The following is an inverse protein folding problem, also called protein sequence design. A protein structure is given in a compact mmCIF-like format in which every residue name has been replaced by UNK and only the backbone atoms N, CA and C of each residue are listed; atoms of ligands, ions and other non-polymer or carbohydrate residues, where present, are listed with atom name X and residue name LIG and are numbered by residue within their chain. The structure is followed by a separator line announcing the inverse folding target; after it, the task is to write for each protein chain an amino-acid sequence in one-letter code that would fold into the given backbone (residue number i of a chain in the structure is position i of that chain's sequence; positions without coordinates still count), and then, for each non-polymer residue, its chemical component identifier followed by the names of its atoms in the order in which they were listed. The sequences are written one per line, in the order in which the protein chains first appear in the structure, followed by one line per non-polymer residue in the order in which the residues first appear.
data_IF_198173341619
#
_entry.id   IF_198173341619
#
_cell.length_a   1.000
_cell.length_b   1.000
_cell.length_c   1.000
_cell.angle_alpha   90.00
_cell.angle_beta   90.00
_cell.angle_gamma   90.00
#
_symmetry.space_group_name_H-M   'P 1'
#
loop_
_entity.id
_entity.type
_entity.pdbx_description
1 polymer ?
#
# COMPACT_ATOMS: atom_id res chain seq x y z
N UNK A 1 1.24 -32.14 -14.92
CA UNK A 1 -0.13 -31.70 -14.89
C UNK A 1 -0.40 -30.38 -15.48
N UNK A 2 -0.35 -30.43 -16.98
CA UNK A 2 -0.38 -29.37 -18.09
C UNK A 2 -1.53 -28.51 -17.21
N UNK A 3 -1.35 -26.77 -16.83
CA UNK A 3 -2.32 -26.05 -16.89
C UNK A 3 -1.74 -24.80 -17.79
N UNK A 4 -2.07 -25.32 -19.66
CA UNK A 4 -1.69 -24.35 -20.48
C UNK A 4 -3.01 -24.76 -21.12
N UNK A 5 -3.71 -24.27 -20.51
CA UNK A 5 -5.53 -24.59 -21.34
C UNK A 5 -6.28 -23.17 -21.15
N UNK A 6 -6.09 -22.53 -22.06
CA UNK A 6 -6.60 -20.67 -22.33
C UNK A 6 -8.03 -20.82 -21.90
N UNK A 7 -7.97 -20.58 -20.36
CA UNK A 7 -9.35 -20.45 -19.70
C UNK A 7 -10.44 -19.81 -20.54
N UNK A 8 -11.59 -20.80 -21.49
CA UNK A 8 -12.10 -19.82 -22.28
C UNK A 8 -13.60 -19.11 -21.38
N UNK A 9 -13.31 -17.79 -20.80
CA UNK A 9 -14.84 -17.29 -20.29
C UNK A 9 -15.67 -16.71 -21.52
N UNK A 10 -16.95 -16.80 -20.75
CA UNK A 10 -17.78 -16.58 -21.34
C UNK A 10 -18.55 -15.68 -20.65
N UNK A 11 -19.03 -14.32 -21.26
CA UNK A 11 -19.85 -13.53 -20.22
C UNK A 11 -20.92 -12.99 -21.14
N UNK A 12 -22.20 -13.48 -20.38
CA UNK A 12 -23.26 -13.78 -20.61
C UNK A 12 -23.96 -12.29 -19.88
N UNK A 13 -25.09 -11.64 -20.18
CA UNK A 13 -26.02 -11.03 -18.82
C UNK A 13 -25.23 -10.51 -17.70
N UNK A 14 -24.24 -9.46 -17.79
CA UNK A 14 -22.89 -9.42 -17.14
C UNK A 14 -22.84 -10.65 -15.96
N UNK A 15 -22.53 -11.66 -16.31
CA UNK A 15 -22.05 -12.87 -15.39
C UNK A 15 -21.18 -13.35 -16.25
N UNK A 16 -20.16 -13.86 -15.48
CA UNK A 16 -18.87 -14.59 -16.86
C UNK A 16 -18.55 -16.21 -16.11
N UNK A 17 -18.71 -16.89 -17.09
CA UNK A 17 -18.34 -18.16 -17.06
C UNK A 17 -17.10 -18.98 -17.32
N UNK A 18 -16.24 -19.73 -16.27
CA UNK A 18 -14.94 -19.39 -17.12
C UNK A 18 -15.14 -21.08 -17.13
N UNK A 19 -14.57 -21.99 -18.43
CA UNK A 19 -14.48 -23.53 -18.38
C UNK A 19 -13.81 -23.94 -17.53
N UNK A 20 -14.38 -25.21 -17.09
CA UNK A 20 -13.49 -25.56 -16.15
C UNK A 20 -13.51 -24.99 -14.18
N UNK A 21 -14.21 -23.91 -14.11
CA UNK A 21 -13.98 -23.52 -13.03
C UNK A 21 -15.23 -23.66 -12.39
N UNK A 22 -15.44 -23.73 -11.07
CA UNK A 22 -16.48 -23.76 -10.73
C UNK A 22 -17.47 -22.79 -9.88
N UNK A 23 -18.89 -22.31 -10.41
CA UNK A 23 -19.45 -20.69 -10.06
C UNK A 23 -19.21 -20.06 -10.61
N UNK A 24 -19.82 -19.32 -10.79
CA UNK A 24 -19.98 -17.44 -11.76
C UNK A 24 -19.64 -16.58 -10.79
N UNK A 25 -19.12 -15.44 -11.84
CA UNK A 25 -18.25 -14.89 -11.52
C UNK A 25 -19.54 -13.12 -11.87
N UNK A 26 -19.10 -12.51 -11.09
CA UNK A 26 -20.27 -11.28 -11.21
C UNK A 26 -19.61 -9.69 -10.90
N UNK A 27 -19.52 -8.84 -11.81
CA UNK A 27 -19.58 -7.31 -11.48
C UNK A 27 -20.51 -6.50 -10.22
N UNK A 28 -19.58 -5.93 -9.71
CA UNK A 28 -20.68 -5.27 -8.13
C UNK A 28 -20.28 -4.00 -7.83
N UNK A 29 -21.12 -3.20 -9.22
CA UNK A 29 -21.11 -1.87 -9.12
C UNK A 29 -21.03 -0.80 -7.80
N UNK A 30 -21.83 -1.32 -7.07
CA UNK A 30 -22.20 -1.08 -5.55
C UNK A 30 -21.44 -1.11 -4.96
N UNK A 31 -20.48 -1.62 -5.00
CA UNK A 31 -19.28 -2.26 -3.58
C UNK A 31 -18.59 -1.58 -4.20
N UNK A 32 -17.64 -0.71 -2.65
CA UNK A 32 -16.18 -0.18 -3.49
C UNK A 32 -14.97 -0.65 -2.82
N UNK A 33 -13.61 -0.89 -3.98
CA UNK A 33 -12.47 -0.98 -3.84
C UNK A 33 -11.69 -0.19 -2.73
N UNK A 34 -11.17 0.37 -1.71
CA UNK A 34 -10.21 0.36 -0.64
C UNK A 34 -8.96 -0.19 -1.02
N UNK A 35 -7.77 1.11 -1.73
CA UNK A 35 -6.20 0.68 -1.62
C UNK A 35 -5.78 1.66 -0.65
N UNK A 36 -4.59 1.42 -0.17
CA UNK A 36 -3.55 1.89 0.71
C UNK A 36 -2.59 1.95 0.17
N UNK A 37 -1.43 2.96 -0.21
CA UNK A 37 -0.37 3.09 -0.55
C UNK A 37 0.69 3.59 0.42
N UNK A 38 1.85 3.05 0.48
CA UNK A 38 2.76 3.74 1.49
C UNK A 38 3.94 4.25 0.35
N UNK A 39 4.89 4.29 0.97
CA UNK A 39 6.72 4.70 0.51
C UNK A 39 6.62 5.30 -1.09
N UNK A 40 5.46 6.45 -0.74
CA UNK A 40 5.22 7.55 -2.15
C UNK A 40 6.71 8.11 -1.87
N UNK A 41 7.43 8.08 -3.56
CA UNK A 41 8.95 8.39 -4.03
C UNK A 41 8.85 9.31 -5.13
N UNK A 42 8.34 10.34 -5.70
CA UNK A 42 8.72 11.00 -6.39
C UNK A 42 10.01 11.15 -7.59
N UNK A 43 9.48 10.33 -8.40
CA UNK A 43 11.03 9.99 -9.55
C UNK A 43 10.35 11.08 -11.18
N UNK A 44 12.00 11.41 -11.53
CA UNK A 44 12.02 12.27 -12.37
C UNK A 44 12.43 11.31 -13.66
N UNK A 45 12.01 11.92 -14.78
CA UNK A 45 12.40 10.65 -15.87
C UNK A 45 11.65 10.92 -17.36
N UNK A 46 12.80 10.88 -18.37
CA UNK A 46 12.12 11.34 -19.78
C UNK A 46 11.42 9.68 -20.23
N UNK A 47 10.81 10.24 -21.11
CA UNK A 47 10.22 8.84 -22.29
C UNK A 47 10.23 9.30 -23.99
N UNK A 48 10.62 8.67 -24.25
CA UNK A 48 10.82 9.28 -26.34
C UNK A 48 9.27 8.19 -26.13
N UNK A 49 8.20 9.20 -26.94
CA UNK A 49 7.05 8.95 -26.92
C UNK A 49 6.15 9.46 -28.37
N UNK A 50 5.95 8.94 -29.53
CA UNK A 50 5.61 9.59 -30.50
C UNK A 50 6.57 10.00 -31.36
N UNK A 51 8.12 9.80 -30.86
CA UNK A 51 9.19 10.21 -31.90
C UNK A 51 9.74 11.60 -30.49
N UNK A 52 8.88 12.47 -29.89
CA UNK A 52 9.29 13.62 -28.98
C UNK A 52 9.35 13.04 -27.64
N UNK A 53 10.16 13.12 -26.94
CA UNK A 53 11.15 13.48 -25.33
C UNK A 53 9.89 14.00 -24.97
N UNK A 54 9.06 13.07 -23.21
CA UNK A 54 7.62 13.59 -23.37
C UNK A 54 8.25 13.46 -21.50
N UNK A 55 7.81 14.53 -20.83
CA UNK A 55 8.50 13.75 -19.26
C UNK A 55 7.04 12.83 -18.50
N UNK A 56 8.06 11.93 -18.25
CA UNK A 56 7.41 10.78 -17.86
C UNK A 56 7.58 10.84 -15.73
N UNK A 57 8.22 11.56 -15.55
CA UNK A 57 7.67 12.10 -14.17
C UNK A 57 6.51 11.12 -13.27
N UNK A 58 6.67 10.55 -12.29
CA UNK A 58 5.53 9.54 -11.62
C UNK A 58 5.73 9.60 -10.18
N UNK A 59 4.72 9.64 -9.51
CA UNK A 59 5.30 8.92 -8.08
C UNK A 59 5.16 7.66 -8.05
N UNK A 60 6.20 6.58 -7.43
CA UNK A 60 6.01 5.24 -7.25
C UNK A 60 5.73 4.98 -5.83
N UNK A 61 4.73 4.00 -5.65
CA UNK A 61 4.73 3.43 -4.20
C UNK A 61 4.19 2.02 -4.16
N UNK A 62 4.07 1.34 -2.66
CA UNK A 62 3.52 0.13 -2.61
C UNK A 62 2.22 0.12 -1.94
N UNK A 63 1.09 -0.65 -3.08
CA UNK A 63 -0.02 -0.65 -2.62
C UNK A 63 -0.92 -1.97 -2.30
N UNK A 64 -1.64 -1.68 -1.48
CA UNK A 64 -2.16 -3.16 -0.96
C UNK A 64 -3.93 -2.89 -0.71
N UNK A 65 -4.30 -3.64 -1.22
CA UNK A 65 -5.88 -3.81 -0.18
C UNK A 65 -6.16 -4.41 1.39
N UNK A 66 -6.31 -3.49 1.69
CA UNK A 66 -6.03 -3.45 3.75
C UNK A 66 -7.21 -4.40 3.98
N UNK A 67 -8.35 -4.43 3.63
CA UNK A 67 -9.33 -5.08 4.18
C UNK A 67 -9.77 -6.54 2.41
N UNK A 68 -9.44 -6.25 1.88
CA UNK A 68 -10.09 -7.03 0.55
C UNK A 68 -8.50 -8.01 0.05
N UNK A 69 -9.25 -9.00 -0.89
CA UNK A 69 -8.07 -9.88 -1.61
C UNK A 69 -8.32 -9.53 -2.93
N UNK A 70 -6.63 -9.19 -3.78
CA UNK A 70 -7.33 -8.87 -5.54
C UNK A 70 -6.24 -10.31 -5.85
N UNK A 71 -7.00 -10.94 -6.70
CA UNK A 71 -6.72 -12.02 -7.55
C UNK A 71 -6.83 -12.57 -9.07
N UNK A 72 -6.50 -13.77 -9.59
CA UNK A 72 -6.95 -14.02 -11.25
C UNK A 72 -8.73 -14.54 -10.87
N UNK A 73 -9.28 -14.35 -11.33
CA UNK A 73 -10.83 -15.77 -11.24
C UNK A 73 -9.77 -16.68 -12.32
N UNK A 74 -10.62 -17.92 -11.52
CA UNK A 74 -10.19 -19.46 -11.40
C UNK A 74 -8.89 -19.46 -11.18
N UNK A 75 -8.45 -19.01 -10.13
CA UNK A 75 -6.66 -19.08 -9.82
C UNK A 75 -6.75 -18.47 -8.55
N UNK A 76 -6.13 -19.60 -7.28
CA UNK A 76 -6.21 -19.22 -6.05
C UNK A 76 -4.89 -18.05 -5.71
N UNK A 77 -4.71 -17.78 -6.50
CA UNK A 77 -3.34 -16.86 -5.96
C UNK A 77 -4.18 -15.44 -5.74
N UNK A 78 -3.45 -14.51 -4.62
CA UNK A 78 -3.87 -13.28 -4.18
C UNK A 78 -2.55 -12.46 -4.30
N UNK A 79 -2.92 -11.16 -4.57
CA UNK A 79 -2.01 -10.09 -3.92
C UNK A 79 -1.71 -10.02 -2.95
N UNK A 80 0.04 -10.01 -2.53
CA UNK A 80 -0.36 -9.16 -1.27
C UNK A 80 0.16 -7.88 -1.95
N UNK A 81 1.19 -7.03 -1.45
CA UNK A 81 1.18 -5.88 -1.83
C UNK A 81 1.98 -5.79 -3.32
N UNK A 82 1.48 -4.67 -4.23
CA UNK A 82 1.70 -4.68 -5.39
C UNK A 82 2.37 -3.07 -5.68
N UNK A 83 2.87 -3.06 -6.35
CA UNK A 83 3.84 -1.43 -7.45
C UNK A 83 2.64 -0.65 -8.01
N UNK A 84 2.82 0.79 -7.50
CA UNK A 84 1.23 1.68 -7.40
C UNK A 84 2.31 2.74 -8.75
N UNK A 85 2.14 2.58 -9.49
CA UNK A 85 2.61 4.27 -10.55
C UNK A 85 1.63 5.16 -10.19
N UNK A 86 1.80 6.03 -9.76
CA UNK A 86 0.93 7.42 -10.09
C UNK A 86 1.30 8.66 -11.12
N UNK A 87 0.40 9.02 -12.01
CA UNK A 87 0.53 9.55 -13.16
C UNK A 87 -0.06 10.69 -13.26
N UNK A 88 0.09 12.07 -13.99
CA UNK A 88 -0.93 12.38 -14.33
C UNK A 88 -1.27 11.90 -15.69
N UNK A 89 -2.65 12.35 -15.81
CA UNK A 89 -3.81 12.46 -16.88
C UNK A 89 -3.02 12.82 -18.47
N UNK A 90 -2.68 11.97 -19.35
CA UNK A 90 -2.40 12.22 -20.61
C UNK A 90 -2.83 13.66 -20.76
N UNK A 91 -2.55 14.84 -21.69
CA UNK A 91 -2.71 15.95 -22.23
C UNK A 91 -4.06 15.58 -22.99
N UNK A 92 -4.84 16.43 -23.13
CA UNK A 92 -5.98 15.72 -24.20
C UNK A 92 -7.35 15.25 -23.66
N UNK A 93 -7.45 14.84 -22.71
CA UNK A 93 -8.40 13.90 -21.89
C UNK A 93 -9.40 14.87 -21.45
N UNK A 94 -10.23 14.28 -21.68
CA UNK A 94 -11.28 15.38 -21.70
C UNK A 94 -12.17 15.34 -19.79
N UNK A 95 -11.92 14.33 -19.55
CA UNK A 95 -12.43 13.82 -18.10
C UNK A 95 -11.41 14.37 -17.09
N UNK A 96 -11.57 15.26 -15.95
CA UNK A 96 -10.99 15.61 -14.24
C UNK A 96 -11.29 14.50 -13.54
N UNK A 97 -11.24 13.35 -14.02
CA UNK A 97 -11.66 12.28 -13.52
C UNK A 97 -10.71 11.23 -13.01
N UNK A 98 -10.08 10.75 -11.77
CA UNK A 98 -9.17 10.30 -10.95
C UNK A 98 -9.78 8.92 -12.16
N UNK A 99 -8.68 8.02 -12.63
CA UNK A 99 -8.60 6.57 -12.77
C UNK A 99 -7.70 5.71 -11.97
N UNK A 100 -8.09 4.67 -11.82
CA UNK A 100 -7.25 3.64 -11.32
C UNK A 100 -7.15 1.94 -12.36
N UNK A 101 -5.96 1.74 -12.82
CA UNK A 101 -6.03 0.49 -13.92
C UNK A 101 -5.50 -0.58 -12.90
N UNK A 102 -5.94 -1.49 -12.65
CA UNK A 102 -5.49 -3.06 -11.81
C UNK A 102 -5.12 -3.86 -13.02
N UNK A 103 -4.12 -4.74 -12.91
CA UNK A 103 -3.44 -5.58 -14.01
C UNK A 103 -2.16 -6.44 -13.30
N UNK A 104 -2.11 -7.59 -14.09
CA UNK A 104 -1.20 -8.98 -13.75
C UNK A 104 -0.81 -8.79 -15.00
N UNK A 105 0.94 -8.99 -14.92
CA UNK A 105 1.99 -9.22 -16.27
C UNK A 105 1.56 -7.94 -17.55
N UNK A 106 2.14 -8.55 -18.48
CA UNK A 106 2.61 -7.73 -19.64
C UNK A 106 4.02 -6.63 -19.19
N UNK A 107 3.50 -5.50 -19.16
CA UNK A 107 4.95 -4.71 -18.95
C UNK A 107 5.53 -4.75 -17.39
N UNK A 108 4.33 -5.34 -16.25
CA UNK A 108 5.24 -5.41 -15.10
C UNK A 108 5.10 -6.94 -15.02
N UNK A 109 5.97 -7.36 -14.11
CA UNK A 109 5.66 -8.98 -13.63
C UNK A 109 4.98 -9.03 -12.36
N UNK A 110 4.18 -9.69 -12.16
CA UNK A 110 2.64 -10.09 -11.26
C UNK A 110 1.69 -9.00 -11.39
N UNK A 111 1.04 -8.92 -10.42
CA UNK A 111 0.27 -7.69 -10.03
C UNK A 111 0.91 -5.97 -10.10
N UNK A 112 0.16 -5.23 -10.52
CA UNK A 112 0.45 -3.85 -10.60
C UNK A 112 -0.66 -3.08 -10.51
N UNK A 113 -0.76 -1.68 -10.19
CA UNK A 113 -1.43 -0.82 -10.26
C UNK A 113 -1.45 0.79 -10.91
N UNK A 114 -1.89 1.34 -12.23
CA UNK A 114 -1.63 2.52 -11.85
C UNK A 114 -2.68 3.57 -11.58
N UNK A 115 -2.29 4.45 -11.67
CA UNK A 115 -3.43 6.32 -11.23
C UNK A 115 -2.81 7.03 -11.66
N UNK A 116 -4.12 7.02 -12.18
CA UNK A 116 -4.15 8.04 -13.41
C UNK A 116 -4.66 9.71 -12.43
N UNK A 117 -4.08 10.87 -12.08
CA UNK A 117 -4.61 11.97 -11.55
C UNK A 117 -5.04 12.88 -12.38
N UNK A 118 -5.72 14.26 -12.28
CA UNK A 118 -5.75 15.14 -12.95
C UNK A 118 -4.51 16.13 -12.62
N UNK A 119 -4.08 17.04 -13.50
CA UNK A 119 -2.61 17.48 -12.96
C UNK A 119 -2.46 18.51 -11.44
N UNK A 120 -3.62 18.83 -11.00
CA UNK A 120 -3.56 19.86 -10.15
C UNK A 120 -3.21 18.94 -8.99
N UNK A 121 -3.69 17.83 -9.27
CA UNK A 121 -4.19 16.46 -7.89
C UNK A 121 -2.63 16.15 -7.86
N UNK A 122 -2.40 15.79 -8.89
CA UNK A 122 -0.86 14.95 -9.22
C UNK A 122 0.39 15.82 -8.71
N UNK A 123 0.43 17.38 -9.17
CA UNK A 123 1.34 18.23 -8.72
C UNK A 123 1.09 18.88 -7.62
N UNK A 124 -0.41 18.78 -6.76
CA UNK A 124 0.06 18.94 -5.19
C UNK A 124 0.41 17.80 -4.01
N UNK A 125 0.34 16.70 -4.62
CA UNK A 125 0.68 15.25 -3.78
C UNK A 125 2.23 14.68 -4.48
N UNK A 126 2.92 15.69 -5.64
CA UNK A 126 4.37 15.20 -6.00
C UNK A 126 4.91 16.23 -4.70
N UNK A 127 4.20 17.71 -4.68
CA UNK A 127 5.11 18.50 -3.73
C UNK A 127 4.98 18.05 -2.43
N UNK A 128 3.85 17.69 -2.12
CA UNK A 128 3.89 17.20 -0.52
C UNK A 128 4.71 15.79 -0.15
N UNK A 129 4.58 15.25 -1.31
CA UNK A 129 5.46 13.93 -1.32
C UNK A 129 7.16 14.36 -1.16
N UNK A 130 7.10 15.47 -2.09
CA UNK A 130 9.23 15.78 -2.19
C UNK A 130 9.13 16.66 -0.59
N UNK A 131 8.14 17.52 -0.05
CA UNK A 131 8.35 18.00 1.45
C UNK A 131 7.77 16.89 2.72
N UNK A 132 7.76 16.13 2.15
CA UNK A 132 7.74 14.61 3.49
C UNK A 132 6.57 14.81 4.30
N UNK A 133 5.58 15.50 3.36
CA UNK A 133 4.05 15.45 4.40
C UNK A 133 3.41 14.62 3.41
N UNK A 134 3.42 14.13 2.22
CA UNK A 134 2.72 12.71 1.66
C UNK A 134 3.48 11.34 1.60
N UNK A 135 3.78 10.24 2.94
CA UNK A 135 3.79 9.19 3.00
C UNK A 135 2.81 7.85 3.17
N UNK A 136 2.05 8.37 2.90
CA UNK A 136 0.94 7.44 3.06
C UNK A 136 -0.14 7.87 1.91
N UNK A 137 -1.18 7.31 1.51
CA UNK A 137 -2.45 7.65 0.36
C UNK A 137 -3.39 6.71 0.52
N UNK A 138 -4.55 6.86 0.77
CA UNK A 138 -5.82 6.21 0.61
C UNK A 138 -6.59 6.45 -0.74
N UNK A 139 -7.41 5.59 -1.35
CA UNK A 139 -8.16 5.83 -2.30
C UNK A 139 -9.13 5.15 -1.84
N UNK A 140 -10.39 5.20 -2.60
CA UNK A 140 -11.95 4.77 -2.84
C UNK A 140 -12.50 4.37 -4.24
N UNK A 141 -12.38 3.80 -4.61
CA UNK A 141 -12.53 3.30 -6.45
C UNK A 141 -14.04 2.48 -6.53
N UNK A 142 -14.79 2.90 -7.60
CA UNK A 142 -15.57 1.92 -8.15
C UNK A 142 -15.10 1.62 -9.13
N UNK A 143 -15.06 -0.22 -9.23
CA UNK A 143 -14.30 -1.04 -10.61
C UNK A 143 -15.01 -1.85 -10.96
N UNK A 144 -14.32 -2.18 -12.58
CA UNK A 144 -14.88 -3.36 -13.39
C UNK A 144 -14.27 -4.60 -13.24
N UNK A 145 -13.93 -4.86 -11.73
CA UNK A 145 -13.43 -6.39 -11.04
C UNK A 145 -14.31 -7.21 -10.73
N UNK A 146 -14.53 -8.48 -10.81
CA UNK A 146 -15.34 -9.66 -10.81
C UNK A 146 -15.30 -9.88 -9.32
N UNK A 147 -16.54 -10.72 -8.45
CA UNK A 147 -16.75 -11.34 -7.81
C UNK A 147 -17.32 -12.51 -7.83
N UNK A 148 -16.99 -13.43 -6.73
CA UNK A 148 -17.49 -14.60 -7.04
C UNK A 148 -19.23 -13.87 -6.29
N UNK A 149 -20.19 -14.90 -7.38
CA UNK A 149 -21.23 -14.56 -7.27
C UNK A 149 -22.14 -14.65 -5.77
N UNK A 150 -21.35 -15.50 -4.93
CA UNK A 150 -21.68 -16.02 -3.61
C UNK A 150 -21.45 -14.86 -2.63
N UNK A 151 -20.68 -13.92 -3.26
CA UNK A 151 -19.77 -13.00 -2.44
C UNK A 151 -20.53 -11.50 -3.23
N UNK A 152 -21.51 -11.42 -3.75
CA UNK A 152 -22.39 -10.31 -4.40
C UNK A 152 -22.54 -9.35 -3.13
N UNK A 153 -23.68 -10.18 -2.57
CA UNK A 153 -24.89 -9.46 -1.69
C UNK A 153 -23.87 -9.50 -0.24
N UNK A 154 -22.55 -10.03 -0.29
CA UNK A 154 -21.62 -9.86 1.20
C UNK A 154 -21.67 -8.41 1.68
N UNK A 155 -21.94 -8.11 2.81
CA UNK A 155 -22.12 -6.79 3.04
C UNK A 155 -20.75 -6.31 3.40
N UNK A 156 -20.97 -5.19 3.18
CA UNK A 156 -19.20 -3.91 2.93
C UNK A 156 -18.12 -4.10 4.13
N UNK A 157 -18.66 -4.75 5.31
CA UNK A 157 -17.38 -4.83 6.39
C UNK A 157 -17.03 -6.40 5.95
N UNK A 158 -17.50 -7.25 5.69
CA UNK A 158 -16.71 -8.66 5.71
C UNK A 158 -15.90 -8.61 4.34
N UNK A 159 -14.93 -8.78 4.44
CA UNK A 159 -13.69 -9.24 3.00
C UNK A 159 -14.18 -9.90 1.73
N UNK A 160 -13.80 -9.41 1.05
CA UNK A 160 -14.34 -10.19 -0.56
C UNK A 160 -12.62 -10.25 -1.27
N UNK A 161 -13.28 -11.19 -2.21
CA UNK A 161 -11.81 -11.61 -3.24
C UNK A 161 -12.50 -10.76 -4.40
N UNK A 162 -11.94 -10.00 -4.86
CA UNK A 162 -11.83 -8.96 -6.22
C UNK A 162 -11.18 -10.45 -7.17
N UNK A 163 -11.37 -9.81 -8.41
CA UNK A 163 -11.09 -10.80 -9.30
C UNK A 163 -10.91 -9.90 -10.68
N UNK A 164 -9.28 -10.04 -11.82
CA UNK A 164 -8.77 -9.86 -12.96
C UNK A 164 -9.82 -10.87 -13.47
N UNK A 165 -11.10 -10.41 -14.45
CA UNK A 165 -11.29 -11.33 -15.53
C UNK A 165 -9.85 -11.78 -16.30
N UNK A 166 -10.31 -13.24 -17.40
CA UNK A 166 -9.11 -13.61 -18.29
C UNK A 166 -9.58 -12.85 -19.45
N UNK A 167 -8.12 -12.43 -20.15
CA UNK A 167 -7.71 -11.48 -21.38
C UNK A 167 -8.77 -12.53 -22.44
N UNK A 168 -9.62 -12.03 -23.36
CA UNK A 168 -10.18 -12.20 -24.65
C UNK A 168 -9.55 -12.66 -25.57
N UNK A 169 -8.08 -11.90 -25.45
CA UNK A 169 -7.25 -12.26 -27.00
C UNK A 169 -6.18 -13.44 -25.96
N UNK A 170 -5.63 -13.60 -25.39
CA UNK A 170 -4.48 -13.86 -24.84
C UNK A 170 -4.88 -14.91 -23.71
N UNK A 171 -3.63 -15.96 -23.22
CA UNK A 171 -3.81 -16.38 -21.71
C UNK A 171 -4.03 -15.44 -20.46
N UNK A 172 -3.51 -14.04 -20.50
CA UNK A 172 -3.32 -13.20 -19.48
C UNK A 172 -4.70 -12.64 -18.78
N UNK A 173 -4.73 -11.70 -18.40
CA UNK A 173 -5.78 -11.46 -17.33
C UNK A 173 -6.23 -9.54 -17.80
N UNK A 174 -7.59 -9.47 -18.25
CA UNK A 174 -7.75 -8.52 -18.95
C UNK A 174 -7.57 -7.10 -17.89
N UNK A 175 -7.22 -6.03 -17.88
CA UNK A 175 -6.85 -5.54 -17.04
C UNK A 175 -8.63 -4.72 -16.54
N UNK A 176 -8.27 -4.65 -15.09
CA UNK A 176 -9.90 -3.80 -14.61
C UNK A 176 -9.34 -2.12 -14.17
N UNK A 177 -10.32 -1.44 -14.85
CA UNK A 177 -10.34 -0.27 -14.89
C UNK A 177 -12.03 0.24 -13.42
N UNK A 178 -11.59 1.18 -12.60
CA UNK A 178 -11.72 2.01 -11.86
C UNK A 178 -11.80 3.62 -11.98
N UNK A 179 -12.86 3.95 -11.37
CA UNK A 179 -13.21 5.37 -11.15
C UNK A 179 -13.03 5.81 -10.07
N UNK A 180 -12.01 6.67 -9.74
CA UNK A 180 -11.83 6.82 -8.12
C UNK A 180 -12.50 8.23 -7.86
N UNK A 181 -13.02 7.89 -6.59
CA UNK A 181 -14.51 8.61 -5.66
C UNK A 181 -13.49 9.69 -5.17
N UNK A 182 -12.37 8.91 -4.56
CA UNK A 182 -12.07 9.58 -3.21
C UNK A 182 -10.20 9.48 -2.90
N UNK A 183 -10.00 10.17 -2.82
CA UNK A 183 -8.26 10.08 -2.27
C UNK A 183 -7.71 11.12 -1.11
N UNK A 184 -6.98 11.00 -0.21
CA UNK A 184 -6.59 11.26 0.74
C UNK A 184 -4.99 10.99 1.01
N UNK A 185 -4.25 11.75 1.32
CA UNK A 185 -2.98 11.45 2.12
C UNK A 185 -2.10 12.25 3.23
N UNK A 186 -1.55 11.62 3.66
CA UNK A 186 -1.13 12.23 5.09
C UNK A 186 0.45 11.63 5.22
N UNK A 187 1.19 12.38 5.89
CA UNK A 187 2.64 11.96 6.34
C UNK A 187 2.48 10.37 6.66
N UNK A 188 3.53 10.11 6.42
CA UNK A 188 3.35 8.78 7.20
C UNK A 188 3.83 8.71 8.59
N UNK A 189 2.97 7.57 9.37
CA UNK A 189 3.46 7.44 10.66
C UNK A 189 4.93 7.99 10.89
N UNK A 190 5.52 8.66 11.64
CA UNK A 190 6.97 8.62 12.10
C UNK A 190 7.00 7.06 12.75
N UNK A 191 7.80 6.54 12.02
CA UNK A 191 8.22 5.45 13.37
C UNK A 191 8.13 5.92 14.48
N UNK A 192 7.10 5.15 15.19
CA UNK A 192 7.56 5.13 16.98
C UNK A 192 8.63 5.24 17.08
N UNK A 193 9.46 5.82 17.54
CA UNK A 193 11.08 5.58 18.23
C UNK A 193 10.49 4.31 19.06
N UNK A 194 11.31 3.35 18.47
CA UNK A 194 11.09 2.29 20.12
C UNK A 194 10.87 3.12 21.13
N UNK A 195 10.31 2.73 21.73
CA UNK A 195 10.21 3.45 23.18
C UNK A 195 11.52 3.37 23.37
N UNK A 196 12.04 4.41 23.91
CA UNK A 196 13.36 4.07 24.66
C UNK A 196 12.56 3.50 25.94
N UNK A 197 12.56 2.34 25.78
CA UNK A 197 13.47 1.83 27.62
C UNK A 197 14.03 2.87 28.16
N UNK A 198 13.64 3.19 28.77
CA UNK A 198 14.25 4.47 30.01
C UNK A 198 15.51 3.76 30.25
N UNK A 199 17.05 4.15 30.05
CA UNK A 199 17.98 3.45 29.80
C UNK A 199 18.28 2.74 30.81
N UNK A 200 17.71 1.24 30.91
CA UNK A 200 17.69 0.70 32.15
C UNK A 200 18.90 0.54 32.74
N UNK A 201 18.98 1.54 34.12
CA UNK A 201 20.00 1.78 34.44
C UNK A 201 20.98 0.69 34.76
N UNK A 202 21.78 0.82 33.88
CA UNK A 202 22.45 -0.65 33.62
C UNK A 202 23.44 -0.94 35.12
N UNK A 203 23.15 -1.88 36.01
CA UNK A 203 23.46 -2.49 36.79
C UNK A 203 24.82 -1.92 37.84
N UNK A 204 25.61 -1.50 36.46
CA UNK A 204 27.02 -0.67 36.60
C UNK A 204 26.97 0.75 37.12
N UNK A 205 25.69 1.25 36.37
CA UNK A 205 25.63 3.09 36.81
C UNK A 205 25.23 2.52 38.70
N UNK A 206 24.30 1.81 38.58
CA UNK A 206 23.62 1.82 40.03
C UNK A 206 24.61 1.52 41.31
N UNK A 207 25.40 0.20 40.78
CA UNK A 207 26.61 -0.07 41.91
C UNK A 207 27.46 1.01 41.80
N UNK A 208 28.12 2.09 40.95
CA UNK A 208 28.62 3.36 40.74
C UNK A 208 28.51 4.02 41.90
N UNK A 209 27.09 4.27 41.41
CA UNK A 209 26.38 5.56 42.64
C UNK A 209 26.08 4.83 43.79
N UNK A 210 26.08 3.75 44.48
CA UNK A 210 26.00 3.23 45.88
C UNK A 210 27.48 2.86 45.96
N UNK A 211 28.81 2.87 45.42
CA UNK A 211 30.02 2.97 45.62
C UNK A 211 30.31 3.93 46.30
N UNK A 212 29.82 4.79 45.52
CA UNK A 212 29.79 6.50 45.92
C UNK A 212 29.62 7.19 47.21
N UNK A 213 28.54 7.07 47.26
CA UNK A 213 27.58 7.10 48.58
C UNK A 213 28.56 6.31 49.92
N UNK A 214 28.73 4.92 49.38
CA UNK A 214 28.92 4.43 50.93
C UNK A 214 30.05 4.74 51.01
N UNK A 215 31.22 5.07 50.32
CA UNK A 215 32.60 5.87 50.42
C UNK A 215 32.52 7.68 51.43
N UNK A 216 31.21 8.11 50.72
CA UNK A 216 31.01 9.40 51.73
C UNK A 216 30.23 9.12 53.49
N UNK A 217 29.71 8.01 53.21
CA UNK A 217 29.20 7.31 54.63
C UNK A 217 30.38 6.64 55.71
N UNK A 218 31.31 6.57 54.94
CA UNK A 218 32.54 6.05 55.37
C UNK A 218 33.41 6.80 56.13
N UNK A 219 33.28 7.60 55.06
CA UNK A 219 34.02 9.43 55.64
C UNK A 219 33.62 10.19 56.44
N UNK A 220 32.10 10.25 56.84
CA UNK A 220 31.67 10.81 57.67
C UNK A 220 31.82 9.64 59.67
N UNK A 221 31.68 8.88 59.05
CA UNK A 221 31.66 8.28 60.37
C UNK A 221 33.50 8.10 60.73
N UNK A 222 34.37 8.19 60.51
CA UNK A 222 35.29 8.11 60.40
C UNK A 222 36.13 9.47 61.08
N UNK A 223 35.43 10.85 60.25
CA UNK A 223 35.28 11.79 60.72
C UNK A 223 34.81 12.13 62.47
N UNK A 224 33.65 11.73 62.85
CA UNK A 224 32.88 11.71 64.01
C UNK A 224 33.89 10.64 64.56
N UNK A 225 34.62 9.52 64.57
CA UNK A 225 35.80 8.87 65.37
C UNK A 225 36.74 9.46 65.72
N UNK A 226 37.09 10.65 65.22
CA UNK A 226 38.03 11.30 65.40
C UNK A 226 37.94 12.96 66.14
N UNK A 227 36.79 13.02 65.94
CA UNK A 227 35.83 14.46 66.54
C UNK A 227 35.46 13.75 68.08
N UNK A 228 35.29 12.13 68.61
CA UNK A 228 34.95 11.70 69.73
C UNK A 228 36.56 11.98 70.52
N UNK A 229 37.35 11.10 69.88
CA UNK A 229 38.30 10.75 70.33
C UNK A 229 39.32 12.15 71.14
N UNK A 230 38.82 13.28 70.22
CA UNK A 230 39.75 14.57 70.57
C UNK A 230 39.00 15.31 71.90
N UNK A 231 37.89 14.39 72.53
CA UNK A 231 37.57 15.23 73.66
C UNK A 231 37.00 13.76 74.36
#
# INVERSE_FOLDING_TARGET
MDLSTAQRATVTDGRMIIAGVPGHFVQAPARRLTVEASGLTALSGYALRDGALANDGRIAAQARLPEDGLGRAGLSEEAGEMPLAIRPLPEGGTAARMLLVLAYGQEEPGYHATLWLPEEIFSALKQDVEAGRAGRLSLVATTSLWLDEAERDTPAERRVAWRLGPDPDDEGSAPARGLVERIAWSAAAAPLAPAEDEPEETVTEALRRLNWSLKQIALVLVFLMIVAALK
#
